data_IF_385661816964
#
_entry.id   IF_385661816964
#
_cell.length_a   1.000
_cell.length_b   1.000
_cell.length_c   1.000
_cell.angle_alpha   90.00
_cell.angle_beta   90.00
_cell.angle_gamma   90.00
#
_symmetry.space_group_name_H-M   'P 1'
#
loop_
_entity.id
_entity.type
_entity.pdbx_description
1 polymer ?
#
# COMPACT_ATOMS: atom_id res chain seq x y z
N UNK A 1 -10.55 22.87 6.19
CA UNK A 1 -9.13 22.91 6.63
C UNK A 1 -8.71 23.88 7.60
N UNK A 2 -8.64 25.21 7.21
CA UNK A 2 -8.47 26.12 8.60
C UNK A 2 -8.52 25.47 9.69
N UNK A 3 -9.30 25.11 10.35
CA UNK A 3 -9.94 24.45 11.67
C UNK A 3 -8.95 23.14 12.11
N UNK A 4 -8.06 22.74 11.51
CA UNK A 4 -7.07 21.60 11.09
C UNK A 4 -7.37 20.22 11.04
N UNK A 5 -8.24 20.14 9.81
CA UNK A 5 -8.97 18.93 9.13
C UNK A 5 -7.47 18.05 8.96
N UNK A 6 -6.44 18.88 8.37
CA UNK A 6 -5.37 17.75 7.86
C UNK A 6 -4.19 17.78 9.19
N UNK A 7 -4.67 16.15 9.49
CA UNK A 7 -3.85 15.94 11.19
C UNK A 7 -2.73 14.74 10.64
N UNK A 8 -2.54 15.19 9.47
CA UNK A 8 -0.76 14.20 8.79
C UNK A 8 0.46 14.94 9.11
N UNK A 9 1.09 14.13 10.04
CA UNK A 9 1.98 14.40 10.97
C UNK A 9 3.08 15.69 9.93
N UNK A 10 3.85 16.70 10.32
CA UNK A 10 4.61 17.81 9.70
C UNK A 10 3.34 18.84 8.46
N UNK A 11 2.09 18.67 8.88
CA UNK A 11 0.97 19.52 8.69
C UNK A 11 0.32 20.04 9.73
N UNK A 12 0.43 19.52 10.76
CA UNK A 12 -0.08 19.98 11.96
C UNK A 12 -0.17 21.46 12.23
N UNK A 13 1.04 22.13 11.64
CA UNK A 13 0.97 23.72 11.91
C UNK A 13 -0.02 24.29 10.34
N UNK A 14 -0.15 23.65 9.68
CA UNK A 14 -1.29 24.06 8.59
C UNK A 14 -2.13 25.54 9.12
N UNK A 15 -2.53 25.39 10.06
CA UNK A 15 -3.77 26.06 10.84
C UNK A 15 -2.79 27.55 11.45
N UNK A 16 -1.91 27.15 11.64
CA UNK A 16 -0.96 28.57 12.11
C UNK A 16 -0.49 29.48 10.80
N UNK A 17 -1.03 30.67 10.60
CA UNK A 17 -0.34 31.79 9.79
C UNK A 17 1.13 31.40 9.72
N UNK A 18 1.89 31.83 10.78
CA UNK A 18 3.18 32.05 10.21
C UNK A 18 4.09 30.75 10.08
N UNK A 19 3.12 29.50 9.31
CA UNK A 19 4.15 27.97 9.40
C UNK A 19 3.96 28.21 7.95
N UNK A 20 5.16 27.54 7.25
CA UNK A 20 5.51 27.21 5.95
C UNK A 20 4.21 26.63 5.18
N UNK A 21 3.65 25.59 5.48
CA UNK A 21 2.70 24.81 5.58
C UNK A 21 1.12 25.24 5.29
N UNK A 22 1.09 26.35 6.27
CA UNK A 22 0.02 27.76 6.00
C UNK A 22 -0.04 28.17 4.40
N UNK A 23 1.35 28.45 4.40
CA UNK A 23 1.90 29.33 3.33
C UNK A 23 1.41 28.56 1.79
N UNK A 24 2.24 27.53 1.91
CA UNK A 24 1.74 26.27 0.59
C UNK A 24 0.23 26.25 0.59
N UNK A 25 -0.31 26.05 1.88
CA UNK A 25 -2.32 26.16 1.39
C UNK A 25 -2.83 27.41 1.04
N UNK A 26 -2.54 28.36 1.42
CA UNK A 26 -2.94 29.62 1.44
C UNK A 26 -2.79 29.94 -0.04
N UNK A 27 -1.14 29.36 -0.61
CA UNK A 27 -0.96 29.98 -2.27
C UNK A 27 -1.47 28.64 -3.15
N UNK A 28 -2.01 27.31 -2.58
CA UNK A 28 -2.92 26.64 -3.39
C UNK A 28 -4.41 27.56 -3.24
N UNK A 29 -4.73 27.56 -2.84
CA UNK A 29 -6.10 28.50 -2.50
C UNK A 29 -6.45 29.67 -3.36
N UNK A 30 -5.29 30.43 -3.45
CA UNK A 30 -5.39 31.22 -4.52
C UNK A 30 -5.54 30.90 -5.71
N UNK A 31 -4.35 30.28 -6.12
CA UNK A 31 -3.97 29.05 -7.56
C UNK A 31 -5.15 28.59 -7.94
N UNK A 32 -6.05 28.07 -7.10
CA UNK A 32 -7.13 27.16 -7.61
C UNK A 32 -8.13 27.28 -7.04
N UNK A 33 -8.42 28.93 -6.64
CA UNK A 33 -10.04 29.53 -6.32
C UNK A 33 -10.69 28.26 -5.13
N UNK A 34 -10.44 28.35 -3.85
CA UNK A 34 -10.84 27.74 -3.13
C UNK A 34 -10.86 28.25 -1.56
N UNK A 35 -11.44 28.53 -0.31
CA UNK A 35 -11.32 28.75 0.49
C UNK A 35 -11.04 28.20 1.64
N UNK A 36 -10.26 28.25 2.24
CA UNK A 36 -9.29 26.95 3.18
C UNK A 36 -10.62 26.72 4.27
N UNK A 37 -11.38 28.27 4.58
CA UNK A 37 -12.54 27.31 5.65
C UNK A 37 -13.77 26.76 5.04
N UNK A 38 -13.74 26.51 4.13
CA UNK A 38 -14.85 25.63 3.25
C UNK A 38 -14.46 24.05 3.79
N UNK A 39 -15.15 23.28 4.74
CA UNK A 39 -15.16 22.01 4.95
C UNK A 39 -14.89 20.91 4.01
N UNK A 40 -14.34 20.34 4.41
CA UNK A 40 -12.99 19.14 3.36
C UNK A 40 -14.55 18.51 2.23
N UNK A 41 -15.11 17.73 3.08
CA UNK A 41 -15.99 17.47 2.24
C UNK A 41 -17.55 18.76 1.15
N UNK A 42 -17.68 19.55 1.17
CA UNK A 42 -17.74 20.65 0.22
C UNK A 42 -16.92 21.15 -0.53
N UNK A 43 -15.17 20.53 -0.23
CA UNK A 43 -14.48 20.87 -1.49
C UNK A 43 -14.81 20.64 -2.67
N UNK A 44 -14.92 21.13 -4.10
CA UNK A 44 -14.80 20.75 -5.12
C UNK A 44 -13.91 19.27 -5.61
N UNK A 45 -14.49 17.90 -5.96
CA UNK A 45 -13.73 16.90 -6.07
C UNK A 45 -12.01 17.10 -7.07
N UNK A 46 -11.96 17.77 -7.63
CA UNK A 46 -10.90 18.36 -8.16
C UNK A 46 -9.56 18.77 -7.26
N UNK A 47 -10.47 19.93 -6.18
CA UNK A 47 -9.46 20.24 -5.04
C UNK A 47 -9.18 19.19 -3.71
N UNK A 48 -10.18 18.28 -4.01
CA UNK A 48 -9.72 17.43 -2.99
C UNK A 48 -8.63 16.29 -3.04
N UNK A 49 -8.97 16.36 -4.66
CA UNK A 49 -7.94 14.92 -5.33
C UNK A 49 -6.78 15.80 -5.42
N UNK A 50 -6.55 17.07 -5.34
CA UNK A 50 -5.57 18.13 -5.73
C UNK A 50 -4.68 17.82 -4.56
N UNK A 51 -5.00 18.06 -2.86
CA UNK A 51 -4.57 18.11 -1.93
C UNK A 51 -4.19 16.29 -1.25
N UNK A 52 -4.82 16.13 -1.69
CA UNK A 52 -4.36 14.23 -1.57
C UNK A 52 -3.26 13.84 -2.61
N UNK A 53 -3.54 14.24 -3.55
CA UNK A 53 -2.12 13.64 -4.78
C UNK A 53 -1.40 14.28 -5.28
N UNK A 54 -1.46 16.21 -5.28
CA UNK A 54 -0.71 16.85 -5.89
C UNK A 54 -1.24 17.72 -6.93
N UNK A 55 -0.23 18.77 -7.32
CA UNK A 55 -0.73 19.25 -8.31
C UNK A 55 -0.18 18.75 -9.24
N UNK A 56 0.69 17.95 -9.60
CA UNK A 56 0.83 17.28 -11.00
C UNK A 56 2.48 17.55 -11.51
N UNK A 57 2.97 18.31 -10.82
CA UNK A 57 4.43 19.18 -10.73
C UNK A 57 4.03 20.79 -11.21
N UNK A 58 3.24 21.02 -11.33
CA UNK A 58 2.54 22.55 -11.37
C UNK A 58 2.81 23.33 -10.18
N UNK A 59 3.75 24.70 -10.32
CA UNK A 59 4.82 25.09 -9.45
C UNK A 59 3.23 26.83 -9.29
N UNK A 60 3.33 26.57 -7.95
CA UNK A 60 2.45 27.54 -7.12
C UNK A 60 3.64 28.53 -6.38
N UNK A 61 3.02 29.54 -6.29
CA UNK A 61 4.33 30.57 -5.76
C UNK A 61 3.22 30.96 -4.23
N UNK A 62 4.47 30.69 -3.69
CA UNK A 62 4.51 30.38 -1.93
C UNK A 62 5.43 31.87 -1.50
N UNK A 63 4.39 32.39 -0.92
CA UNK A 63 5.03 33.95 -0.10
C UNK A 63 5.22 33.29 1.33
N UNK A 64 6.34 33.63 1.88
CA UNK A 64 6.48 32.74 3.32
C UNK A 64 7.39 34.10 3.71
N UNK A 65 7.06 34.52 5.01
CA UNK A 65 7.63 35.49 6.02
C UNK A 65 7.80 34.60 7.45
N UNK A 66 8.70 34.19 7.62
CA UNK A 66 9.03 33.48 8.76
C UNK A 66 10.13 34.13 9.92
N UNK A 67 10.66 33.50 10.81
CA UNK A 67 11.28 34.20 12.13
C UNK A 67 12.63 34.39 11.44
N UNK A 68 12.94 33.33 10.79
CA UNK A 68 14.22 33.71 9.79
C UNK A 68 14.43 34.63 8.27
N UNK A 69 13.45 35.23 8.12
CA UNK A 69 13.36 36.50 7.04
C UNK A 69 11.83 36.20 6.21
N UNK A 70 11.80 36.60 5.06
CA UNK A 70 10.86 36.38 4.51
C UNK A 70 11.66 36.13 2.98
N UNK A 71 10.38 35.16 1.79
CA UNK A 71 11.14 35.08 0.80
C UNK A 71 9.64 34.32 -0.32
N UNK A 72 10.00 34.42 -1.65
CA UNK A 72 9.00 33.56 -2.32
C UNK A 72 9.60 32.37 -3.01
N UNK A 73 8.88 31.59 -2.90
CA UNK A 73 9.34 30.22 -3.46
C UNK A 73 7.88 29.53 -4.33
N UNK A 74 8.60 29.22 -5.38
CA UNK A 74 8.57 28.06 -6.56
C UNK A 74 7.75 26.91 -6.37
N UNK A 75 6.81 26.56 -5.38
CA UNK A 75 6.66 25.39 -5.25
C UNK A 75 5.41 24.12 -5.70
N UNK A 76 5.87 22.97 -6.38
CA UNK A 76 5.01 21.90 -6.84
C UNK A 76 4.98 20.89 -5.51
N UNK A 77 3.49 21.26 -5.07
CA UNK A 77 2.81 20.27 -3.90
C UNK A 77 2.55 18.88 -4.62
N UNK A 78 3.48 18.44 -3.89
CA UNK A 78 3.73 16.67 -4.07
C UNK A 78 2.47 15.85 -3.75
N UNK A 79 1.30 16.60 -2.84
CA UNK A 79 0.34 15.89 -2.11
C UNK A 79 0.15 15.50 -0.67
N UNK A 80 -0.63 15.26 -0.23
CA UNK A 80 -0.14 14.25 1.47
C UNK A 80 -0.08 12.94 0.94
N UNK A 81 -0.42 12.03 0.19
CA UNK A 81 0.00 10.94 0.13
C UNK A 81 1.28 10.61 -0.28
N UNK A 82 1.89 11.63 -0.78
CA UNK A 82 3.54 11.25 -1.56
C UNK A 82 4.34 12.14 -0.42
N UNK A 83 3.45 12.92 -0.06
CA UNK A 83 4.86 13.80 1.51
C UNK A 83 4.43 12.46 2.05
N UNK A 84 3.78 11.64 2.77
CA UNK A 84 3.55 10.46 3.88
C UNK A 84 4.75 9.57 3.57
N UNK A 85 4.35 8.83 2.18
CA UNK A 85 5.24 7.83 2.02
C UNK A 85 6.81 8.73 1.53
N UNK A 86 7.50 9.96 1.14
CA UNK A 86 8.53 10.56 1.24
C UNK A 86 9.20 10.25 2.54
N UNK A 87 8.04 10.99 3.27
CA UNK A 87 8.89 11.21 4.78
C UNK A 87 9.25 9.79 5.07
N UNK A 88 8.27 9.13 5.15
CA UNK A 88 8.47 7.47 5.72
C UNK A 88 9.87 6.87 4.92
N UNK A 89 10.18 6.94 3.77
CA UNK A 89 11.18 6.51 3.63
C UNK A 89 12.57 6.87 4.09
N UNK A 90 12.43 8.46 4.11
CA UNK A 90 13.38 9.16 4.40
C UNK A 90 13.59 9.20 6.00
N UNK A 91 13.01 8.77 6.69
CA UNK A 91 13.38 8.89 7.83
C UNK A 91 13.95 7.75 8.94
N UNK A 92 15.08 7.99 9.64
CA UNK A 92 16.03 6.78 10.27
C UNK A 92 15.23 6.89 12.07
N UNK A 93 13.84 7.28 12.12
CA UNK A 93 13.36 7.30 13.52
C UNK A 93 12.37 6.04 13.20
N UNK A 94 12.17 4.79 14.25
CA UNK A 94 10.68 3.92 13.92
C UNK A 94 10.14 4.21 14.68
N UNK A 95 10.16 4.89 15.38
CA UNK A 95 8.84 6.11 16.25
C UNK A 95 8.22 6.66 14.98
N UNK A 96 8.54 7.74 14.17
CA UNK A 96 8.27 8.14 13.36
C UNK A 96 7.74 7.78 12.24
N UNK A 97 8.38 6.21 11.73
CA UNK A 97 7.52 5.26 10.85
C UNK A 97 6.17 4.68 11.31
N UNK A 98 6.41 4.49 12.81
CA UNK A 98 4.93 3.75 13.34
C UNK A 98 3.67 5.20 13.24
N UNK A 99 4.64 6.19 13.24
CA UNK A 99 3.34 7.25 13.14
C UNK A 99 2.60 7.47 11.64
N UNK A 100 3.33 6.71 10.88
CA UNK A 100 3.34 7.17 9.08
C UNK A 100 2.49 5.75 9.00
N UNK A 101 2.69 4.85 9.81
CA UNK A 101 2.29 3.61 9.34
C UNK A 101 0.81 3.45 9.53
N UNK A 102 0.25 4.38 10.46
CA UNK A 102 -0.72 5.10 10.78
C UNK A 102 -2.25 5.38 9.88
N UNK A 103 -1.55 5.71 8.94
CA UNK A 103 -1.94 5.98 7.80
C UNK A 103 -1.97 5.24 6.27
N UNK A 104 -1.35 3.91 6.52
CA UNK A 104 -1.18 3.36 5.63
C UNK A 104 -1.82 1.57 5.87
N UNK A 105 -2.28 1.10 4.66
CA UNK A 105 -3.46 -0.19 4.80
C UNK A 105 -2.44 -1.51 3.81
N UNK A 106 -2.19 -2.36 4.57
CA UNK A 106 -1.93 -3.40 4.08
C UNK A 106 -3.02 -3.63 2.84
N UNK A 107 -2.73 -3.79 1.62
CA UNK A 107 -4.02 -4.55 0.46
C UNK A 107 -3.06 -5.53 -0.68
N UNK A 108 -3.70 -6.18 -0.99
CA UNK A 108 -3.07 -7.25 -2.34
C UNK A 108 -2.69 -6.10 -2.99
N UNK A 109 -1.57 -6.65 -3.84
CA UNK A 109 -0.95 -6.17 -5.12
C UNK A 109 -2.29 -6.32 -6.08
N UNK A 110 -2.17 -4.84 -7.11
CA UNK A 110 -3.27 -4.51 -7.79
C UNK A 110 -3.22 -5.45 -8.85
N UNK A 111 -1.88 -6.17 -9.72
CA UNK A 111 -1.21 -6.80 -10.74
C UNK A 111 -1.93 -8.05 -10.24
N UNK A 112 -1.09 -8.61 -9.41
CA UNK A 112 -0.94 -10.15 -9.31
C UNK A 112 -2.75 -10.51 -8.05
N UNK A 113 -2.91 -9.29 -7.71
CA UNK A 113 -4.11 -10.14 -6.55
C UNK A 113 -3.64 -10.14 -5.58
N UNK A 114 -2.71 -10.19 -4.82
CA UNK A 114 -1.51 -11.48 -3.98
C UNK A 114 -1.11 -12.86 -4.02
N UNK A 115 -0.88 -13.09 -5.28
CA UNK A 115 -0.94 -14.21 -5.89
C UNK A 115 0.50 -14.32 -5.62
N UNK A 116 1.57 -13.20 -5.80
CA UNK A 116 3.25 -12.95 -6.51
C UNK A 116 3.41 -13.64 -7.63
N UNK A 117 2.84 -13.89 -8.43
CA UNK A 117 3.25 -15.08 -9.98
C UNK A 117 3.08 -14.42 -10.42
N UNK A 118 3.76 -14.44 -11.83
CA UNK A 118 3.03 -14.07 -13.49
C UNK A 118 2.14 -14.96 -13.96
N UNK A 119 1.20 -14.37 -14.53
CA UNK A 119 0.27 -14.82 -15.20
C UNK A 119 0.79 -16.14 -15.99
N UNK A 120 1.79 -16.06 -16.37
CA UNK A 120 2.13 -17.28 -17.84
C UNK A 120 2.37 -18.59 -16.55
N UNK A 121 3.03 -18.34 -15.15
CA UNK A 121 2.93 -19.16 -14.16
C UNK A 121 1.78 -19.49 -13.69
N UNK A 122 0.45 -19.01 -13.89
CA UNK A 122 -0.65 -19.61 -12.96
C UNK A 122 -1.53 -19.97 -14.00
N UNK A 123 -0.92 -20.43 -15.04
CA UNK A 123 -1.61 -20.97 -16.46
C UNK A 123 -1.03 -22.06 -16.54
N UNK A 124 0.13 -22.66 -15.62
CA UNK A 124 0.49 -24.22 -15.60
C UNK A 124 -0.06 -25.03 -14.73
N UNK A 125 -0.99 -25.51 -14.83
CA UNK A 125 -1.95 -26.42 -13.60
C UNK A 125 -1.65 -28.09 -13.50
N UNK A 126 -2.21 -28.29 -12.31
CA UNK A 126 -2.00 -30.30 -12.32
C UNK A 126 -3.12 -30.18 -11.15
N UNK A 127 -3.90 -31.29 -12.04
CA UNK A 127 -5.13 -31.69 -11.30
C UNK A 127 -6.53 -30.65 -11.13
N UNK A 128 -6.06 -29.34 -12.75
CA UNK A 128 -7.12 -28.34 -12.88
C UNK A 128 -6.62 -27.00 -11.26
N UNK A 129 -5.55 -27.51 -10.50
CA UNK A 129 -5.07 -25.97 -9.86
C UNK A 129 -3.83 -25.91 -10.59
N UNK A 130 -3.79 -24.40 -10.42
CA UNK A 130 -2.46 -23.59 -10.12
C UNK A 130 -1.71 -23.78 -8.86
N UNK A 131 -0.48 -23.17 -9.24
CA UNK A 131 0.44 -23.32 -7.72
C UNK A 131 0.05 -22.30 -6.77
N UNK A 132 -0.84 -21.31 -7.00
CA UNK A 132 -1.09 -20.37 -6.12
C UNK A 132 -2.40 -21.28 -5.13
N UNK A 133 -3.06 -21.85 -6.03
CA UNK A 133 -4.64 -22.48 -5.47
C UNK A 133 -4.26 -24.03 -4.54
N UNK A 134 -3.18 -24.18 -5.33
CA UNK A 134 -2.93 -25.37 -4.31
C UNK A 134 -1.94 -24.92 -3.04
N UNK A 135 -1.36 -23.87 -3.05
CA UNK A 135 -0.63 -23.19 -1.71
C UNK A 135 -1.56 -22.59 -1.13
N UNK A 136 -2.59 -21.75 -1.28
CA UNK A 136 -3.28 -20.70 -0.66
C UNK A 136 -4.28 -21.95 0.09
N UNK A 137 -4.48 -23.13 0.20
CA UNK A 137 -5.20 -24.37 0.67
C UNK A 137 -4.90 -24.41 2.16
N UNK A 138 -5.42 -24.66 3.33
CA UNK A 138 -5.08 -25.33 4.38
C UNK A 138 -4.30 -26.66 4.05
N UNK A 139 -3.14 -26.65 4.84
CA UNK A 139 -2.86 -28.23 4.97
C UNK A 139 -3.39 -28.88 4.97
N UNK A 140 -4.12 -28.99 5.55
CA UNK A 140 -5.54 -30.49 6.00
C UNK A 140 -6.27 -30.48 4.38
N UNK A 141 -6.58 -29.57 3.57
CA UNK A 141 -6.91 -29.77 2.43
C UNK A 141 -6.34 -29.79 1.42
N UNK A 142 -4.81 -29.53 1.51
CA UNK A 142 -3.76 -29.56 0.67
C UNK A 142 -3.09 -31.23 0.45
N UNK A 143 -3.49 -32.40 1.80
CA UNK A 143 -3.16 -33.47 2.11
C UNK A 143 -4.34 -34.29 1.53
N UNK A 144 -5.42 -33.81 1.19
CA UNK A 144 -7.13 -34.37 0.87
C UNK A 144 -6.36 -34.18 -0.88
N UNK A 145 -6.23 -33.05 -1.23
CA UNK A 145 -5.89 -33.12 -2.71
C UNK A 145 -5.20 -33.71 -3.10
N UNK A 146 -3.37 -33.61 -2.41
CA UNK A 146 -2.47 -34.65 -3.08
C UNK A 146 -2.47 -36.29 -2.71
N UNK A 147 -3.85 -36.64 -1.89
CA UNK A 147 -4.34 -37.87 -1.75
C UNK A 147 -5.20 -38.11 -3.10
N UNK A 148 -6.35 -37.23 -3.44
CA UNK A 148 -7.16 -37.70 -4.71
C UNK A 148 -6.57 -37.36 -6.04
N UNK A 149 -5.14 -36.88 -5.85
CA UNK A 149 -4.54 -36.71 -6.97
C UNK A 149 -4.40 -37.67 -8.12
N UNK A 150 -4.92 -37.64 -9.11
CA UNK A 150 -5.23 -38.37 -10.56
C UNK A 150 -3.98 -38.51 -11.27
N UNK A 151 -3.01 -38.58 -11.73
CA UNK A 151 -1.43 -38.49 -12.52
C UNK A 151 -1.51 -39.47 -13.78
N UNK A 152 -1.20 -39.17 -14.83
CA UNK A 152 -1.00 -39.63 -16.05
C UNK A 152 0.12 -40.77 -15.83
N UNK A 153 0.34 -41.54 -16.21
CA UNK A 153 1.70 -42.38 -16.46
C UNK A 153 3.45 -41.51 -16.62
N UNK A 154 2.86 -40.39 -17.74
CA UNK A 154 4.03 -39.69 -17.71
C UNK A 154 4.18 -39.36 -16.21
N UNK A 155 3.50 -38.55 -15.87
CA UNK A 155 3.37 -37.58 -14.53
C UNK A 155 3.99 -38.67 -13.50
N UNK A 156 3.60 -39.53 -13.38
CA UNK A 156 3.49 -40.31 -12.24
C UNK A 156 5.24 -40.43 -12.74
N UNK A 157 5.86 -40.80 -13.24
CA UNK A 157 7.29 -40.83 -14.21
C UNK A 157 8.40 -39.80 -13.66
N UNK A 158 7.97 -38.58 -13.98
CA UNK A 158 8.40 -36.75 -13.90
C UNK A 158 7.99 -37.02 -12.35
N UNK A 159 7.03 -37.19 -11.27
CA UNK A 159 6.81 -36.30 -10.11
C UNK A 159 6.37 -37.46 -8.88
N UNK A 160 6.60 -38.51 -9.02
CA UNK A 160 5.73 -39.51 -8.21
C UNK A 160 7.01 -39.29 -7.05
N UNK A 161 8.10 -39.36 -6.90
CA UNK A 161 9.14 -39.03 -6.47
C UNK A 161 9.07 -37.31 -5.21
N UNK A 162 8.86 -36.99 -6.18
CA UNK A 162 8.83 -35.08 -5.72
C UNK A 162 7.16 -35.27 -4.84
N UNK A 163 6.20 -35.82 -5.15
CA UNK A 163 4.76 -36.12 -4.72
C UNK A 163 5.10 -37.18 -3.56
N UNK A 164 5.76 -38.06 -3.29
CA UNK A 164 6.38 -39.01 -2.38
C UNK A 164 7.13 -38.02 -1.36
N UNK A 165 7.76 -37.29 -1.56
CA UNK A 165 8.24 -36.15 -0.36
C UNK A 165 7.25 -34.92 0.06
N UNK A 166 6.73 -34.31 -0.65
CA UNK A 166 5.28 -33.44 -0.57
C UNK A 166 4.64 -34.11 0.48
N UNK A 167 4.17 -35.35 0.29
CA UNK A 167 3.23 -36.04 1.61
C UNK A 167 3.45 -36.09 2.47
N UNK A 168 4.90 -36.79 2.41
CA UNK A 168 5.89 -37.13 3.77
C UNK A 168 5.82 -35.72 4.89
N UNK A 169 6.17 -34.56 4.06
CA UNK A 169 6.38 -33.42 4.73
C UNK A 169 4.36 -32.74 5.22
N UNK A 170 3.83 -32.75 4.35
CA UNK A 170 2.37 -32.30 4.70
C UNK A 170 2.13 -33.37 6.35
N UNK A 171 1.90 -34.51 6.09
CA UNK A 171 1.60 -35.52 6.88
C UNK A 171 2.32 -34.93 8.43
N UNK A 172 3.70 -34.62 7.79
CA UNK A 172 4.61 -34.01 9.29
C UNK A 172 3.78 -32.82 9.97
N UNK A 173 3.64 -32.04 9.47
CA UNK A 173 2.98 -30.38 9.70
C UNK A 173 1.38 -30.95 10.48
N UNK A 174 0.50 -31.62 9.65
CA UNK A 174 -0.63 -32.28 10.12
C UNK A 174 -0.29 -33.19 11.72
N UNK A 175 0.56 -33.79 11.98
CA UNK A 175 1.08 -34.72 13.02
C UNK A 175 1.24 -33.81 13.99
N UNK A 176 2.08 -32.46 13.98
CA UNK A 176 2.33 -31.81 14.65
C UNK A 176 0.84 -30.56 15.10
N UNK A 177 -0.18 -30.64 14.78
CA UNK A 177 -0.78 -29.91 14.46
C UNK A 177 -1.14 -29.07 14.06
N UNK A 178 -0.44 -28.27 12.88
CA UNK A 178 -0.39 -27.04 12.07
C UNK A 178 -1.47 -27.00 10.92
N UNK A 179 -2.48 -28.26 11.39
CA UNK A 179 -3.52 -28.25 9.77
C UNK A 179 -4.31 -27.09 9.48
N UNK A 180 -3.88 -26.21 10.11
CA UNK A 180 -5.25 -25.21 10.17
C UNK A 180 -4.54 -23.43 9.16
N UNK A 181 -2.83 -23.92 8.78
CA UNK A 181 -2.05 -23.12 8.19
C UNK A 181 -2.18 -23.15 6.39
N UNK A 182 -1.86 -22.03 6.11
CA UNK A 182 -1.55 -22.27 4.61
C UNK A 182 -0.35 -21.89 4.34
N UNK A 183 0.40 -22.33 2.85
CA UNK A 183 1.55 -22.35 2.29
C UNK A 183 1.90 -20.80 2.07
N UNK A 184 1.11 -19.56 1.98
CA UNK A 184 1.24 -18.55 1.27
C UNK A 184 1.33 -17.42 1.94
#
# INVERSE_FOLDING_TARGET
IAEGAIQVMGWQSCTDPSSFTYAILKALSEAYDFDLNTPYEELPEEIRHMLIHGTDGRQVKVYYKGQRGEGVYDVAFEGLIRNVQRRYRETGSDIMKQEYEQFMRITPCQECGGQRLKKSSLAVTVCDKNIFEVTDQSVRDLQQFLEQMTLTHQQELIGGQILKEIRARIRFLMDVGLDYLSLT
#
